data_IF_368656610242
#
_entry.id   IF_368656610242
#
_cell.length_a   1.000
_cell.length_b   1.000
_cell.length_c   1.000
_cell.angle_alpha   90.00
_cell.angle_beta   90.00
_cell.angle_gamma   90.00
#
_symmetry.space_group_name_H-M   'P 1'
#
loop_
_entity.id
_entity.type
_entity.pdbx_description
1 polymer ?
#
# COMPACT_ATOMS: atom_id res chain seq x y z
N UNK A 1 -0.08 20.20 -1.08
CA UNK A 1 -1.05 18.43 -0.89
C UNK A 1 0.28 17.90 -0.20
N UNK A 2 -0.01 18.07 1.60
CA UNK A 2 1.11 17.39 2.28
C UNK A 2 0.58 16.06 3.31
N UNK A 3 1.34 15.29 3.25
CA UNK A 3 1.35 14.24 4.67
C UNK A 3 0.73 14.47 5.90
N UNK A 4 -0.09 14.73 6.48
CA UNK A 4 -0.63 14.75 7.57
C UNK A 4 -0.45 13.60 8.73
N UNK A 5 -1.21 12.63 8.43
CA UNK A 5 -0.89 11.18 9.33
C UNK A 5 -1.65 9.84 8.49
N UNK A 6 -0.94 8.59 8.90
CA UNK A 6 -0.99 7.67 8.72
C UNK A 6 -2.10 6.89 9.69
N UNK A 7 -3.15 6.12 9.05
CA UNK A 7 -3.76 5.34 9.68
C UNK A 7 -3.74 3.97 9.02
N UNK A 8 -4.62 2.99 9.96
CA UNK A 8 -5.10 1.14 9.67
C UNK A 8 -6.27 1.06 9.63
N UNK A 9 -6.85 0.12 8.28
CA UNK A 9 -7.90 -0.72 8.72
C UNK A 9 -7.27 -1.92 8.08
N UNK A 10 -8.20 -2.80 8.61
CA UNK A 10 -8.26 -3.95 8.43
C UNK A 10 -9.71 -4.87 7.51
N UNK A 11 -8.78 -4.87 6.66
CA UNK A 11 -9.84 -5.46 5.49
C UNK A 11 -10.07 -7.02 5.66
N UNK A 12 -11.37 -7.66 5.94
CA UNK A 12 -11.68 -9.11 6.08
C UNK A 12 -12.91 -9.43 5.23
N UNK A 13 -12.52 -10.34 4.38
CA UNK A 13 -13.64 -10.76 3.22
C UNK A 13 -13.20 -11.95 3.35
N UNK A 14 -14.79 -12.89 3.76
CA UNK A 14 -14.67 -14.15 3.13
C UNK A 14 -14.59 -14.33 1.22
N UNK A 15 -13.90 -15.23 1.43
CA UNK A 15 -13.96 -15.88 -0.11
C UNK A 15 -15.61 -17.05 -0.32
N UNK A 16 -15.96 -16.65 -1.83
CA UNK A 16 -16.76 -17.24 -2.30
C UNK A 16 -16.23 -18.89 -2.32
N UNK A 17 -15.39 -19.16 -2.77
CA UNK A 17 -14.89 -20.57 -2.95
C UNK A 17 -13.41 -20.40 -1.98
N UNK A 18 -13.09 -20.91 -1.37
CA UNK A 18 -11.60 -21.75 -0.74
C UNK A 18 -10.55 -21.44 -1.69
N UNK A 19 -9.11 -20.50 -1.53
CA UNK A 19 -8.70 -20.59 -2.54
C UNK A 19 -7.41 -21.36 -1.61
N UNK A 20 -6.96 -22.30 -2.63
CA UNK A 20 -6.11 -23.50 -1.97
C UNK A 20 -4.69 -23.64 -2.81
N UNK A 21 -3.26 -23.35 -1.96
CA UNK A 21 -2.15 -23.93 -2.31
C UNK A 21 -0.99 -24.75 -1.76
N UNK A 22 -0.37 -25.78 -2.03
CA UNK A 22 0.46 -26.57 -2.07
C UNK A 22 0.71 -26.13 -0.15
N UNK A 23 1.00 -24.97 0.19
CA UNK A 23 1.55 -24.43 1.43
C UNK A 23 0.38 -24.00 2.49
N UNK A 24 -1.09 -23.41 2.07
CA UNK A 24 -2.21 -23.27 2.72
C UNK A 24 -3.61 -23.38 1.87
N UNK A 25 -4.48 -23.14 2.68
CA UNK A 25 -6.16 -22.87 2.68
C UNK A 25 -6.48 -21.74 3.15
N UNK A 26 -6.85 -20.73 2.21
CA UNK A 26 -7.28 -19.27 2.53
C UNK A 26 -8.75 -19.22 2.30
N UNK A 27 -9.67 -18.92 3.30
CA UNK A 27 -11.08 -18.85 3.21
C UNK A 27 -11.41 -17.71 3.50
N UNK A 28 -11.00 -16.68 3.92
CA UNK A 28 -11.29 -14.95 3.55
C UNK A 28 -10.00 -14.26 3.30
N UNK A 29 -9.57 -12.96 2.58
CA UNK A 29 -8.74 -12.21 2.48
C UNK A 29 -8.37 -11.53 3.66
N UNK A 30 -7.38 -11.17 4.48
CA UNK A 30 -6.85 -10.20 5.62
C UNK A 30 -6.01 -9.33 5.07
N UNK A 31 -6.31 -8.09 4.91
CA UNK A 31 -5.06 -7.36 4.63
C UNK A 31 -5.12 -6.27 5.32
N UNK A 32 -3.94 -5.70 5.58
CA UNK A 32 -3.97 -4.49 6.42
C UNK A 32 -4.18 -3.05 5.43
N UNK A 33 -5.26 -2.59 5.56
CA UNK A 33 -4.99 -1.02 4.96
C UNK A 33 -4.60 0.04 5.05
N UNK A 34 -3.13 0.23 4.50
CA UNK A 34 -2.89 1.97 4.73
C UNK A 34 -3.65 2.99 4.42
N UNK A 35 -3.75 3.74 5.12
CA UNK A 35 -4.85 5.18 4.76
C UNK A 35 -4.19 6.60 5.04
N UNK A 36 -3.12 7.07 3.85
CA UNK A 36 -2.22 8.25 3.83
C UNK A 36 -3.42 9.44 3.70
N UNK A 37 -3.56 10.19 4.81
CA UNK A 37 -4.31 11.19 5.10
C UNK A 37 -3.62 12.36 4.56
N UNK A 38 -3.71 13.72 4.15
CA UNK A 38 -3.47 14.69 3.67
C UNK A 38 -3.85 16.23 4.41
N UNK A 39 -3.37 17.01 4.44
CA UNK A 39 -3.53 18.66 4.84
C UNK A 39 -4.88 19.09 4.01
N UNK A 40 -5.10 18.40 2.89
CA UNK A 40 -5.98 19.00 1.85
C UNK A 40 -7.44 17.98 2.10
N UNK A 41 -7.37 17.26 2.55
CA UNK A 41 -8.20 15.88 2.91
C UNK A 41 -8.66 15.30 1.97
N UNK A 42 -7.76 14.79 0.96
CA UNK A 42 -7.41 14.14 0.54
C UNK A 42 -6.75 12.61 0.93
N UNK A 43 -7.20 11.49 0.65
CA UNK A 43 -6.49 10.34 1.44
C UNK A 43 -6.15 9.28 -0.17
N UNK A 44 -5.05 8.80 0.43
CA UNK A 44 -4.73 7.42 -0.73
C UNK A 44 -4.71 6.31 0.05
N UNK A 45 -4.92 5.25 -0.56
CA UNK A 45 -5.24 3.79 -0.05
C UNK A 45 -4.45 2.99 -0.58
N UNK A 46 -3.59 2.25 0.38
CA UNK A 46 -2.63 1.15 -0.37
C UNK A 46 -3.34 -0.49 1.02
N UNK A 47 -2.87 -1.37 0.35
CA UNK A 47 -3.09 -2.88 1.29
C UNK A 47 -1.87 -3.68 0.90
N UNK A 48 -1.53 -4.57 2.58
CA UNK A 48 -0.53 -4.92 2.51
C UNK A 48 -1.07 -6.30 3.23
N UNK A 49 -0.69 -7.48 2.15
CA UNK A 49 -1.39 -8.83 2.50
C UNK A 49 -0.53 -9.68 3.75
N UNK A 50 -1.00 -9.99 4.89
CA UNK A 50 0.22 -10.98 6.01
C UNK A 50 0.02 -12.06 5.58
N UNK A 51 1.24 -12.08 4.98
CA UNK A 51 1.27 -13.97 4.28
C UNK A 51 2.60 -14.63 5.05
N UNK A 52 2.56 -14.67 6.37
CA UNK A 52 3.63 -15.14 7.07
C UNK A 52 3.90 -16.37 6.93
N UNK A 53 3.31 -17.11 5.99
CA UNK A 53 4.39 -18.85 5.63
C UNK A 53 4.71 -18.51 4.28
N UNK A 54 5.06 -16.84 3.54
CA UNK A 54 5.56 -17.40 2.49
C UNK A 54 6.15 -16.02 2.62
N UNK A 55 6.21 -14.34 2.99
CA UNK A 55 7.11 -13.53 3.23
C UNK A 55 7.61 -13.46 4.57
N UNK A 56 6.98 -13.87 5.23
CA UNK A 56 7.03 -13.81 6.99
C UNK A 56 6.65 -12.51 7.32
N UNK A 57 6.05 -11.64 6.75
CA UNK A 57 5.40 -10.39 6.90
C UNK A 57 3.80 -10.64 7.97
N UNK A 58 3.60 -10.69 9.05
CA UNK A 58 2.73 -10.60 10.07
C UNK A 58 1.81 -9.05 10.04
N UNK A 59 0.40 -9.21 10.09
CA UNK A 59 -0.33 -7.58 10.67
C UNK A 59 0.39 -6.99 11.54
N UNK A 60 0.94 -7.58 12.41
CA UNK A 60 1.81 -7.08 13.56
C UNK A 60 3.13 -6.13 12.61
N UNK A 61 3.99 -6.92 11.92
CA UNK A 61 4.95 -6.29 11.90
C UNK A 61 4.50 -5.57 10.73
N UNK A 62 4.07 -5.59 9.94
CA UNK A 62 3.39 -4.46 8.94
C UNK A 62 3.15 -3.18 9.64
N UNK A 63 2.26 -3.32 10.46
CA UNK A 63 1.38 -2.26 11.44
C UNK A 63 2.73 -1.51 12.03
N UNK A 64 3.52 -2.38 12.31
CA UNK A 64 4.73 -1.68 13.20
C UNK A 64 5.56 -0.94 12.12
N UNK A 65 6.04 -1.73 11.49
CA UNK A 65 7.42 -1.09 10.15
C UNK A 65 6.72 0.04 10.07
N UNK A 66 5.44 0.26 9.49
CA UNK A 66 4.66 2.18 9.07
C UNK A 66 4.70 2.81 10.18
N UNK A 67 4.21 2.27 11.29
CA UNK A 67 3.72 3.14 12.43
C UNK A 67 5.47 4.43 12.86
N UNK A 68 6.48 3.18 13.04
CA UNK A 68 7.28 3.81 13.65
C UNK A 68 8.79 4.04 13.26
N UNK A 69 8.35 3.15 11.53
CA UNK A 69 10.23 3.55 10.68
C UNK A 69 9.62 3.98 9.48
N UNK A 70 8.37 4.25 8.72
CA UNK A 70 7.96 4.70 7.44
C UNK A 70 7.40 6.12 7.79
N UNK A 71 5.99 6.19 8.46
CA UNK A 71 5.17 7.52 9.01
C UNK A 71 6.16 8.52 9.57
N UNK A 72 7.38 8.23 10.27
CA UNK A 72 8.09 9.64 11.31
C UNK A 72 8.70 10.34 9.78
N UNK A 73 8.82 9.66 9.21
CA UNK A 73 9.71 10.25 7.50
C UNK A 73 8.92 10.64 6.82
N UNK A 74 7.95 10.83 6.51
CA UNK A 74 7.20 10.94 5.46
C UNK A 74 5.89 12.15 6.05
N UNK A 75 5.61 12.37 6.99
CA UNK A 75 4.79 13.11 7.52
C UNK A 75 5.08 14.24 7.33
N UNK A 76 4.56 15.35 6.99
CA UNK A 76 4.94 16.80 6.37
C UNK A 76 5.44 16.99 4.82
N UNK A 77 5.83 15.81 4.36
CA UNK A 77 6.45 16.11 2.85
C UNK A 77 5.01 16.37 1.66
N UNK A 78 5.22 16.85 0.89
CA UNK A 78 4.18 17.88 -0.24
C UNK A 78 4.25 16.09 -1.41
N UNK A 79 2.89 15.46 -1.74
CA UNK A 79 2.94 14.69 -2.31
C UNK A 79 3.52 14.70 -3.60
N UNK A 80 3.81 16.00 -4.21
CA UNK A 80 4.39 16.41 -5.26
C UNK A 80 5.96 15.66 -5.65
N UNK A 81 6.80 15.48 -4.84
CA UNK A 81 7.69 15.15 -4.45
C UNK A 81 7.83 13.50 -4.13
N UNK A 82 7.21 12.58 -5.52
CA UNK A 82 6.96 11.51 -5.14
C UNK A 82 8.45 10.68 -5.12
N UNK A 83 9.37 10.89 -6.07
CA UNK A 83 10.30 10.32 -5.99
C UNK A 83 11.23 10.23 -4.48
N UNK A 84 11.40 11.36 -3.88
CA UNK A 84 11.63 11.83 -2.59
C UNK A 84 10.92 10.54 -1.27
N UNK A 85 9.82 10.59 -1.55
CA UNK A 85 9.08 9.76 -0.44
C UNK A 85 9.30 8.61 -1.20
N UNK A 86 9.03 7.87 -2.09
CA UNK A 86 9.48 6.34 -2.13
C UNK A 86 10.80 6.01 -2.18
N UNK A 87 11.76 7.16 -2.13
CA UNK A 87 13.16 6.56 -1.79
C UNK A 87 13.55 6.60 -0.52
N UNK A 88 12.74 7.68 0.61
CA UNK A 88 12.28 7.34 2.08
C UNK A 88 11.70 6.24 2.63
N UNK A 89 10.89 5.61 1.31
CA UNK A 89 10.12 4.10 2.05
C UNK A 89 11.36 3.04 1.88
N UNK A 90 11.39 2.81 0.92
CA UNK A 90 12.52 2.14 0.24
C UNK A 90 13.84 2.06 1.30
N UNK A 91 14.36 3.24 1.91
CA UNK A 91 15.37 3.25 3.13
C UNK A 91 14.70 3.68 4.27
N UNK A 92 13.68 3.35 4.53
CA UNK A 92 13.53 3.29 5.76
C UNK A 92 13.86 2.20 6.65
N UNK A 93 13.87 0.82 5.99
CA UNK A 93 14.36 -0.60 6.93
C UNK A 93 15.09 -1.43 5.80
N UNK A 94 15.35 -2.46 6.83
CA UNK A 94 15.42 -3.96 5.50
C UNK A 94 13.90 -4.58 5.52
N UNK A 95 13.95 -4.96 4.30
CA UNK A 95 13.19 -5.68 4.14
C UNK A 95 11.56 -5.58 4.45
N UNK A 96 10.54 -6.20 4.59
CA UNK A 96 9.39 -5.80 5.39
C UNK A 96 8.67 -4.74 4.06
N UNK A 97 8.48 -5.98 2.78
CA UNK A 97 8.16 -4.95 1.52
C UNK A 97 7.32 -5.18 1.33
N UNK A 98 5.81 -5.63 2.04
CA UNK A 98 4.42 -5.51 2.33
C UNK A 98 4.09 -4.25 2.46
N UNK A 99 4.49 -3.48 3.89
CA UNK A 99 4.49 -2.63 4.69
C UNK A 99 4.95 -1.55 3.94
N UNK A 100 6.23 -1.51 3.14
CA UNK A 100 6.87 -0.49 1.98
C UNK A 100 5.69 -0.68 0.69
N UNK A 101 5.45 -1.52 0.13
CA UNK A 101 4.57 -1.79 -0.80
C UNK A 101 2.96 -1.25 -0.78
N UNK A 102 2.45 -1.29 0.58
CA UNK A 102 1.09 -0.39 0.98
C UNK A 102 1.68 1.53 1.02
N UNK A 103 2.67 0.90 1.53
CA UNK A 103 2.53 3.40 1.97
C UNK A 103 2.84 3.36 0.39
N UNK A 104 3.70 3.06 -0.07
CA UNK A 104 3.82 3.66 -1.69
C UNK A 104 2.87 3.71 -2.39
N UNK A 105 1.63 2.54 -3.00
CA UNK A 105 1.00 2.29 -3.49
C UNK A 105 -0.30 3.57 -2.75
N UNK A 106 -0.38 3.83 -1.63
CA UNK A 106 -1.17 4.81 -1.08
C UNK A 106 -0.84 6.43 -1.17
N UNK A 107 0.51 6.33 -1.65
CA UNK A 107 1.46 7.55 -2.07
C UNK A 107 0.87 7.97 -3.11
N UNK A 108 0.92 6.76 -4.25
CA UNK A 108 0.94 6.60 -5.72
C UNK A 108 -0.27 7.43 -6.31
N UNK A 109 -1.56 6.80 -5.25
CA UNK A 109 -2.81 7.39 -5.25
C UNK A 109 -3.60 8.61 -4.98
N UNK A 110 -2.38 8.83 -3.94
CA UNK A 110 -2.83 10.54 -4.25
C UNK A 110 -1.76 11.83 -4.77
N UNK A 111 -1.05 10.79 -5.30
CA UNK A 111 -0.11 11.39 -6.90
C UNK A 111 -0.93 11.65 -7.76
N UNK A 112 -1.93 10.33 -7.99
CA UNK A 112 -2.98 10.48 -9.44
C UNK A 112 -3.79 11.69 -8.78
N UNK A 113 -4.12 11.84 -7.49
CA UNK A 113 -5.64 12.49 -7.00
C UNK A 113 -4.98 13.91 -7.45
N UNK A 114 -3.80 14.51 -6.74
CA UNK A 114 -3.16 15.48 -6.90
C UNK A 114 -3.31 16.03 -8.17
N UNK A 115 -2.79 15.71 -9.32
CA UNK A 115 -2.96 15.58 -10.82
C UNK A 115 -3.79 15.06 -11.72
N UNK A 116 -5.09 14.94 -10.64
CA UNK A 116 -6.43 14.43 -11.12
C UNK A 116 -6.84 13.58 -12.83
N UNK A 117 -5.65 13.19 -12.63
CA UNK A 117 -5.24 12.52 -13.66
C UNK A 117 -5.08 10.72 -13.58
N UNK A 118 -5.51 9.04 -13.92
CA UNK A 118 -5.16 7.88 -13.80
C UNK A 118 -3.76 7.51 -13.45
N UNK A 119 -3.07 6.80 -12.41
CA UNK A 119 -1.92 6.62 -12.26
C UNK A 119 -0.93 6.13 -13.31
N UNK A 120 -2.13 4.77 -14.25
CA UNK A 120 -1.31 4.39 -15.29
C UNK A 120 -0.75 5.52 -16.52
N UNK A 121 -1.72 6.21 -16.35
CA UNK A 121 -1.32 7.58 -17.46
C UNK A 121 -0.19 8.72 -16.84
N UNK A 122 0.21 8.77 -15.89
CA UNK A 122 1.40 9.56 -14.87
C UNK A 122 2.60 8.69 -15.21
N UNK A 123 2.44 7.42 -15.44
CA UNK A 123 3.45 6.57 -15.60
C UNK A 123 4.03 6.35 -17.09
N UNK A 124 3.12 6.71 -18.00
CA UNK A 124 3.64 6.64 -19.32
C UNK A 124 2.25 6.17 -20.01
N UNK A 125 1.46 5.23 -19.66
CA UNK A 125 0.40 5.66 -20.36
C UNK A 125 0.29 4.24 -21.00
N UNK A 126 -0.27 3.59 -22.09
CA UNK A 126 -0.74 2.35 -22.31
C UNK A 126 -1.89 1.98 -23.18
N UNK A 127 -2.30 0.50 -23.65
CA UNK A 127 -3.52 0.26 -23.46
C UNK A 127 -4.20 -0.25 -22.09
N UNK A 128 -5.47 0.42 -21.93
CA UNK A 128 -5.79 0.23 -20.41
C UNK A 128 -6.61 -1.66 -20.44
N UNK A 129 -6.29 -2.32 -21.81
CA UNK A 129 -7.00 -3.44 -21.92
C UNK A 129 -5.73 -4.62 -21.65
N UNK A 130 -6.14 -5.05 -20.21
CA UNK A 130 -5.40 -6.34 -19.65
C UNK A 130 -6.01 -7.47 -19.70
N UNK A 131 -5.54 -8.97 -20.20
CA UNK A 131 -6.10 -9.91 -19.87
C UNK A 131 -5.35 -10.08 -18.75
N UNK A 132 -6.33 -11.13 -17.86
CA UNK A 132 -5.71 -12.02 -16.78
C UNK A 132 -6.33 -13.20 -16.97
N UNK A 133 -6.00 -14.47 -16.43
CA UNK A 133 -6.20 -15.73 -15.69
C UNK A 133 -6.63 -15.70 -13.87
N UNK A 134 -7.25 -16.46 -13.82
CA UNK A 134 -7.66 -16.65 -12.77
C UNK A 134 -6.78 -18.79 -12.68
N UNK A 135 -6.44 -18.67 -11.33
CA UNK A 135 -5.95 -19.76 -10.79
C UNK A 135 -6.48 -20.76 -9.55
#
# INVERSE_FOLDING_TARGET
MKIRDIRFGMLRVPLKTPFKTALRTVEQVEDVVVMVHTDTGHVGYGSAPATAVITGDTHGSIVEAVRHYIAPRLVGLEIANLNRITHLIQGAMEKNTSAKAAVEIAVHDLWGQLYGAPLYKLLGGGDPVITTDIT
#
